data_IF_986873872402
#
_entry.id   IF_986873872402
#
_cell.length_a   1.000
_cell.length_b   1.000
_cell.length_c   1.000
_cell.angle_alpha   90.00
_cell.angle_beta   90.00
_cell.angle_gamma   90.00
#
_symmetry.space_group_name_H-M   'P 1'
#
loop_
_entity.id
_entity.type
_entity.pdbx_description
1 polymer ?
#
# COMPACT_ATOMS: atom_id res chain seq x y z
N UNK A 1 0.27 -10.52 -12.65
CA UNK A 1 1.83 -10.61 -13.36
C UNK A 1 3.18 -11.35 -13.53
N UNK A 2 3.38 -11.94 -14.33
CA UNK A 2 4.71 -12.42 -13.71
C UNK A 2 5.89 -11.79 -13.69
N UNK A 3 6.37 -12.96 -12.34
CA UNK A 3 7.43 -12.33 -11.49
C UNK A 3 8.51 -11.50 -11.89
N UNK A 4 9.13 -12.68 -13.42
CA UNK A 4 10.14 -12.37 -13.77
C UNK A 4 10.14 -10.67 -14.81
N UNK A 5 9.09 -10.81 -15.43
CA UNK A 5 8.79 -9.71 -16.19
C UNK A 5 8.78 -8.46 -15.23
N UNK A 6 8.22 -8.60 -13.93
CA UNK A 6 7.83 -7.28 -13.02
C UNK A 6 9.04 -7.04 -12.57
N UNK A 7 10.35 -8.04 -12.07
CA UNK A 7 11.16 -8.10 -11.88
C UNK A 7 12.62 -7.54 -12.56
N UNK A 8 12.39 -7.78 -13.80
CA UNK A 8 13.40 -7.03 -15.08
C UNK A 8 13.19 -5.56 -15.48
N UNK A 9 11.76 -5.11 -15.19
CA UNK A 9 10.98 -3.81 -15.36
C UNK A 9 11.52 -3.18 -14.07
N UNK A 10 11.39 -3.90 -12.83
CA UNK A 10 12.16 -3.52 -12.04
C UNK A 10 13.74 -2.72 -12.12
N UNK A 11 14.60 -3.67 -12.12
CA UNK A 11 15.37 -3.20 -12.18
C UNK A 11 16.04 -2.29 -13.54
N UNK A 12 15.22 -2.57 -14.97
CA UNK A 12 15.67 -1.49 -15.97
C UNK A 12 15.29 0.19 -15.75
N UNK A 13 14.39 0.43 -14.68
CA UNK A 13 13.99 1.35 -14.13
C UNK A 13 14.99 1.91 -12.71
N UNK A 14 16.05 1.15 -12.50
CA UNK A 14 17.41 1.43 -11.29
C UNK A 14 16.45 1.10 -9.92
N UNK A 15 15.03 0.39 -10.40
CA UNK A 15 14.49 0.12 -8.75
C UNK A 15 14.94 -1.39 -8.59
N UNK A 16 13.79 -2.12 -7.93
CA UNK A 16 13.27 -3.23 -7.72
C UNK A 16 11.79 -3.44 -7.28
N UNK A 17 11.36 -4.97 -6.73
CA UNK A 17 10.25 -4.58 -6.56
C UNK A 17 8.95 -3.96 -5.43
N UNK A 18 9.76 -3.78 -4.41
CA UNK A 18 9.08 -2.80 -3.67
C UNK A 18 9.29 -1.22 -4.54
N UNK A 19 10.39 -0.72 -4.77
CA UNK A 19 10.41 0.55 -5.25
C UNK A 19 9.31 0.56 -6.78
N UNK A 20 8.89 -0.68 -7.91
CA UNK A 20 7.96 -0.72 -8.45
C UNK A 20 6.83 -0.38 -8.09
N UNK A 21 6.31 -1.10 -6.71
CA UNK A 21 5.03 -1.42 -6.45
C UNK A 21 4.76 0.34 -5.74
N UNK A 22 6.03 0.61 -5.46
CA UNK A 22 5.58 2.32 -4.50
C UNK A 22 5.61 3.04 -6.22
N UNK A 23 6.26 2.95 -7.25
CA UNK A 23 5.86 4.06 -8.35
C UNK A 23 4.68 3.72 -8.90
N UNK A 24 4.09 2.44 -9.18
CA UNK A 24 2.53 2.41 -9.44
C UNK A 24 1.72 3.00 -8.55
N UNK A 25 1.36 2.91 -7.58
CA UNK A 25 0.66 3.38 -6.42
C UNK A 25 1.03 4.67 -6.49
N UNK A 26 1.88 5.24 -6.62
CA UNK A 26 2.20 7.16 -6.63
C UNK A 26 1.74 7.37 -7.87
N UNK A 27 2.19 6.50 -9.49
CA UNK A 27 0.67 6.98 -11.01
C UNK A 27 -0.36 6.71 -10.66
N UNK A 28 -0.54 5.88 -9.92
CA UNK A 28 -2.19 5.68 -9.78
C UNK A 28 -2.69 6.95 -8.98
N UNK A 29 -2.22 6.52 -7.72
CA UNK A 29 -2.55 7.92 -7.37
C UNK A 29 -2.36 9.19 -8.11
N UNK A 30 -1.55 9.71 -8.68
CA UNK A 30 -1.81 10.60 -9.76
C UNK A 30 -2.82 10.97 -10.73
N UNK A 31 -3.10 9.60 -11.53
CA UNK A 31 -4.38 9.41 -11.99
C UNK A 31 -5.96 9.80 -11.14
N UNK A 32 -5.81 8.82 -9.67
CA UNK A 32 -6.77 9.81 -9.35
C UNK A 32 -7.04 10.87 -8.31
N UNK A 33 -5.99 11.91 -8.50
CA UNK A 33 -5.92 12.90 -7.94
C UNK A 33 -5.57 13.13 -6.80
N UNK A 34 -4.65 12.31 -5.76
CA UNK A 34 -4.34 11.82 -4.44
C UNK A 34 -2.67 12.74 -4.80
N UNK A 35 -2.62 13.40 -4.94
CA UNK A 35 -1.30 14.33 -4.94
C UNK A 35 -1.26 15.48 -3.79
N UNK A 36 -0.01 15.54 -3.21
CA UNK A 36 -0.07 16.62 -2.17
C UNK A 36 -0.13 18.10 -3.09
N UNK A 37 -0.94 19.13 -2.28
CA UNK A 37 -1.11 20.56 -2.76
C UNK A 37 -0.13 21.14 -3.08
N UNK A 38 0.84 20.64 -1.87
CA UNK A 38 2.00 21.45 -1.74
C UNK A 38 3.25 21.79 -3.25
N UNK A 39 3.74 20.60 -3.26
CA UNK A 39 4.72 19.47 -4.05
C UNK A 39 4.17 18.97 -5.82
N UNK A 40 3.09 18.21 -4.96
CA UNK A 40 2.44 17.56 -6.67
C UNK A 40 3.08 15.92 -6.35
N UNK A 41 3.84 15.90 -4.95
CA UNK A 41 4.20 14.65 -4.72
C UNK A 41 3.01 13.77 -4.54
N UNK A 42 3.55 12.44 -4.02
CA UNK A 42 2.55 11.17 -3.38
C UNK A 42 2.52 11.13 -2.43
N UNK A 43 2.42 11.16 -1.17
CA UNK A 43 2.60 10.17 -0.07
C UNK A 43 2.26 8.96 0.12
N UNK A 44 3.02 8.00 0.28
CA UNK A 44 2.87 6.61 0.25
C UNK A 44 2.80 5.70 1.97
N UNK A 45 1.72 5.27 2.80
CA UNK A 45 2.01 4.78 3.83
C UNK A 45 2.36 3.66 4.11
N UNK A 46 3.58 2.89 4.05
CA UNK A 46 3.97 1.80 3.81
C UNK A 46 3.91 0.90 5.21
N UNK A 47 3.36 -0.73 5.46
CA UNK A 47 3.41 -1.01 6.48
C UNK A 47 4.74 -2.05 6.40
N UNK A 48 5.51 -2.19 7.59
CA UNK A 48 6.77 -3.02 8.22
C UNK A 48 6.50 -3.88 8.96
N UNK A 49 6.61 -4.91 8.67
CA UNK A 49 7.07 -5.93 9.70
C UNK A 49 8.46 -5.68 10.47
N UNK A 50 8.12 -5.64 11.48
CA UNK A 50 9.07 -5.79 12.71
C UNK A 50 9.26 -7.09 13.75
N UNK A 51 8.70 -7.87 13.28
CA UNK A 51 9.02 -9.44 13.76
C UNK A 51 10.37 -9.66 13.04
N UNK A 52 11.20 -10.14 13.82
CA UNK A 52 12.88 -10.69 13.68
C UNK A 52 12.79 -12.37 13.07
N UNK A 53 11.79 -12.76 13.75
CA UNK A 53 11.94 -14.12 13.38
C UNK A 53 9.90 -15.33 13.27
N UNK A 54 10.21 -16.33 12.81
CA UNK A 54 8.88 -16.83 12.72
C UNK A 54 8.12 -17.14 14.00
N UNK A 55 9.03 -17.58 15.03
CA UNK A 55 8.93 -17.60 16.54
C UNK A 55 8.24 -16.42 17.00
N UNK A 56 8.26 -14.99 16.42
CA UNK A 56 7.89 -14.08 17.06
C UNK A 56 6.71 -13.62 17.15
N UNK A 57 6.15 -14.10 18.24
CA UNK A 57 4.32 -14.11 18.53
C UNK A 57 3.63 -12.77 18.86
N UNK A 58 4.98 -11.60 18.73
CA UNK A 58 4.05 -10.12 19.45
C UNK A 58 2.52 -10.24 18.50
N UNK A 59 2.02 -9.42 18.99
CA UNK A 59 0.88 -9.05 18.19
C UNK A 59 1.70 -7.98 17.82
N UNK A 60 0.61 -7.06 17.07
CA UNK A 60 1.33 -5.91 16.34
C UNK A 60 2.90 -5.01 16.36
N UNK A 61 3.19 -6.05 15.48
CA UNK A 61 4.78 -6.12 15.50
C UNK A 61 5.14 -5.48 14.39
N UNK A 62 4.18 -4.60 14.38
CA UNK A 62 3.94 -3.83 12.94
C UNK A 62 4.87 -2.15 13.39
N UNK A 63 4.64 -1.48 11.74
CA UNK A 63 5.33 -0.17 12.05
C UNK A 63 4.42 0.87 10.68
N UNK A 64 4.50 1.84 10.77
CA UNK A 64 3.87 2.33 9.48
C UNK A 64 5.00 3.74 9.01
N UNK A 65 5.18 3.04 7.82
CA UNK A 65 6.14 4.40 7.23
C UNK A 65 6.11 5.49 6.29
N UNK A 66 5.92 6.62 5.88
CA UNK A 66 5.49 7.61 4.93
C UNK A 66 6.72 7.97 4.47
N UNK A 67 6.19 7.72 2.96
CA UNK A 67 7.55 7.81 1.84
C UNK A 67 6.90 8.78 0.84
N UNK A 68 7.45 9.95 0.12
CA UNK A 68 7.12 10.88 -0.39
C UNK A 68 7.78 10.24 -1.80
N UNK A 69 7.03 10.37 -3.29
CA UNK A 69 7.26 9.73 -4.41
C UNK A 69 7.03 11.11 -5.28
N UNK A 70 7.48 11.48 -6.44
CA UNK A 70 7.10 12.03 -7.18
C UNK A 70 6.15 11.07 -8.18
N UNK A 71 5.08 10.94 -9.05
CA UNK A 71 4.63 10.37 -9.60
C UNK A 71 5.00 10.64 -11.11
N UNK A 72 5.54 11.48 -11.44
CA UNK A 72 6.19 12.28 -12.97
C UNK A 72 7.15 11.36 -13.72
N UNK A 73 8.08 10.56 -12.85
CA UNK A 73 9.54 10.03 -13.23
C UNK A 73 9.32 8.48 -12.55
N UNK A 74 8.19 8.29 -12.70
CA UNK A 74 8.36 6.88 -11.97
C UNK A 74 8.35 5.76 -12.87
N UNK A 75 7.87 5.82 -13.58
CA UNK A 75 8.03 5.12 -15.19
C UNK A 75 8.91 4.86 -15.56
N UNK A 76 10.02 6.11 -15.92
CA UNK A 76 11.25 6.32 -16.60
C UNK A 76 12.39 5.85 -15.66
N UNK A 77 12.44 6.23 -14.49
CA UNK A 77 13.44 6.32 -12.90
C UNK A 77 12.97 5.99 -11.83
N UNK A 78 12.87 5.11 -10.85
CA UNK A 78 12.60 4.09 -9.78
C UNK A 78 13.56 4.92 -8.91
N UNK A 79 14.79 5.12 -9.15
CA UNK A 79 15.87 5.30 -8.14
C UNK A 79 15.61 6.62 -6.75
N UNK A 80 14.92 7.13 -7.19
CA UNK A 80 14.49 8.17 -6.42
C UNK A 80 13.56 8.32 -5.42
N UNK A 81 12.62 6.96 -5.86
CA UNK A 81 11.08 6.06 -5.13
C UNK A 81 11.94 5.33 -4.52
N UNK A 82 12.91 4.66 -5.30
CA UNK A 82 13.42 3.28 -4.20
C UNK A 82 14.23 4.07 -2.48
N UNK A 83 15.28 4.88 -3.26
CA UNK A 83 15.84 5.71 -1.86
C UNK A 83 14.85 5.98 -1.10
N UNK A 84 13.51 6.90 -1.58
CA UNK A 84 13.04 7.03 -0.25
C UNK A 84 12.17 6.25 0.31
N UNK A 85 11.43 5.25 -0.31
CA UNK A 85 11.00 3.72 0.77
C UNK A 85 11.82 3.19 1.13
N UNK A 86 13.52 2.98 0.96
CA UNK A 86 14.59 2.86 1.95
C UNK A 86 14.71 3.93 3.39
N UNK A 87 14.70 4.86 2.90
CA UNK A 87 14.49 5.73 4.56
C UNK A 87 13.59 6.32 5.30
N UNK A 88 12.77 5.59 4.80
CA UNK A 88 11.43 5.88 4.89
C UNK A 88 11.35 4.29 6.30
N UNK A 89 11.82 3.40 6.16
CA UNK A 89 11.65 2.40 6.25
C UNK A 89 12.56 2.09 7.51
N UNK A 90 14.14 2.43 7.07
CA UNK A 90 14.91 2.87 7.85
C UNK A 90 14.71 3.57 9.23
N UNK A 91 14.18 4.52 8.76
CA UNK A 91 13.20 5.28 10.03
C UNK A 91 12.84 4.81 11.04
N UNK A 92 12.12 3.95 10.42
CA UNK A 92 10.48 3.14 10.71
C UNK A 92 11.03 2.92 11.57
N UNK A 93 12.17 1.53 11.49
CA UNK A 93 12.49 0.69 12.41
C UNK A 93 13.30 1.12 13.63
N UNK A 94 14.06 2.00 13.49
CA UNK A 94 14.93 2.86 14.24
C UNK A 94 14.28 3.78 15.49
N UNK A 95 12.80 4.74 14.75
CA UNK A 95 12.21 5.74 15.37
C UNK A 95 10.79 4.89 16.02
N UNK A 96 10.07 4.25 17.42
CA UNK A 96 9.10 4.04 17.43
C UNK A 96 8.41 5.05 17.14
N UNK A 97 7.13 4.39 16.57
CA UNK A 97 5.92 4.90 15.99
C UNK A 97 5.65 5.82 17.88
N UNK A 98 5.29 7.30 18.16
CA UNK A 98 4.60 7.33 19.38
C UNK A 98 2.71 7.14 19.47
N UNK A 99 2.61 6.74 18.20
CA UNK A 99 1.13 6.36 18.59
C UNK A 99 1.44 4.92 18.77
N UNK A 100 2.03 3.94 19.08
CA UNK A 100 2.45 2.70 19.56
C UNK A 100 2.40 2.75 20.74
N UNK A 101 3.33 3.70 21.22
CA UNK A 101 3.57 4.00 23.04
C UNK A 101 2.35 4.10 23.54
N UNK A 102 1.31 4.37 23.03
CA UNK A 102 -0.13 4.87 23.36
C UNK A 102 -1.20 3.75 23.38
N UNK A 103 -0.68 2.82 22.62
CA UNK A 103 -1.65 1.69 22.08
C UNK A 103 -1.55 0.93 23.95
N UNK A 104 -0.95 0.85 24.70
CA UNK A 104 -0.86 -0.11 25.63
C UNK A 104 -1.88 0.66 26.84
N UNK A 105 -2.06 1.88 26.69
CA UNK A 105 -2.97 2.87 27.54
C UNK A 105 -4.64 2.27 27.26
N UNK A 106 -4.58 2.41 26.00
CA UNK A 106 -6.04 2.19 25.23
C UNK A 106 -6.96 1.42 26.27
N UNK A 107 -6.70 0.17 26.75
CA UNK A 107 -7.75 -0.58 27.63
C UNK A 107 -8.09 0.17 28.75
N UNK A 108 -7.57 0.94 29.15
CA UNK A 108 -7.52 1.94 30.31
C UNK A 108 -8.30 3.25 30.66
N UNK A 109 -8.52 3.45 29.17
CA UNK A 109 -9.50 4.39 28.19
C UNK A 109 -10.61 4.35 28.38
N UNK A 110 -11.59 5.49 28.51
CA UNK A 110 -13.46 5.44 28.27
C UNK A 110 -13.59 5.58 27.02
N UNK A 111 -14.37 4.60 26.45
CA UNK A 111 -14.75 4.41 25.13
C UNK A 111 -14.41 5.68 23.95
N UNK A 112 -15.31 7.03 24.66
CA UNK A 112 -14.99 8.22 24.03
C UNK A 112 -14.07 8.89 24.14
N UNK A 113 -13.33 8.52 24.47
CA UNK A 113 -11.36 8.85 24.81
C UNK A 113 -10.92 8.30 23.93
N UNK A 114 -11.12 7.09 23.39
CA UNK A 114 -10.67 6.11 22.95
C UNK A 114 -10.47 6.60 21.64
N UNK A 115 -12.01 6.90 20.94
CA UNK A 115 -11.69 7.79 19.17
C UNK A 115 -11.31 9.26 19.44
N UNK A 116 -11.10 9.67 20.35
CA UNK A 116 -10.41 11.15 20.08
C UNK A 116 -9.10 11.03 20.25
N UNK A 117 -8.66 9.94 20.94
CA UNK A 117 -6.89 9.61 20.62
C UNK A 117 -6.82 8.89 19.05
N UNK A 118 -7.62 7.80 18.86
CA UNK A 118 -7.37 7.70 17.09
C UNK A 118 -7.43 8.00 16.36
N UNK A 119 -8.90 9.46 16.40
CA UNK A 119 -8.97 10.41 15.87
C UNK A 119 -7.13 11.84 15.65
N UNK A 120 -7.11 11.67 16.82
CA UNK A 120 -5.76 12.30 16.52
C UNK A 120 -4.49 12.04 16.29
N UNK A 121 -4.34 10.67 16.46
CA UNK A 121 -2.68 9.28 16.26
C UNK A 121 -3.27 9.49 14.73
N UNK A 122 -4.08 9.25 14.13
CA UNK A 122 -4.35 8.85 12.64
C UNK A 122 -5.65 9.86 11.85
N UNK A 123 -5.13 11.16 12.94
CA UNK A 123 -6.02 12.67 11.79
C UNK A 123 -5.42 12.03 10.43
N UNK A 124 -6.72 12.26 9.83
CA UNK A 124 -6.89 12.89 8.25
C UNK A 124 -5.45 13.43 7.73
N UNK A 125 -4.81 12.87 7.10
CA UNK A 125 -3.72 13.70 6.23
C UNK A 125 -3.89 14.79 5.41
N UNK A 126 -4.26 16.20 5.49
CA UNK A 126 -4.37 17.25 3.67
C UNK A 126 -3.37 16.25 2.95
N UNK A 127 -2.17 15.33 3.18
CA UNK A 127 -1.68 15.06 1.68
C UNK A 127 -1.95 13.99 1.65
N UNK A 128 -3.64 13.24 1.85
CA UNK A 128 -3.65 11.83 0.78
C UNK A 128 -3.12 10.76 0.68
N UNK A 129 -2.74 10.34 2.50
CA UNK A 129 -1.71 8.99 1.94
C UNK A 129 -2.31 7.86 1.63
N UNK A 130 -1.74 7.38 0.43
CA UNK A 130 -1.75 5.89 -0.47
C UNK A 130 -1.31 5.01 0.54
N UNK A 131 -1.94 3.83 1.30
CA UNK A 131 -1.45 2.31 1.77
C UNK A 131 -1.04 1.80 0.69
N UNK A 132 0.19 1.37 0.55
CA UNK A 132 1.22 0.91 -0.19
C UNK A 132 2.00 -0.37 0.90
N UNK A 133 1.28 -1.77 0.66
CA UNK A 133 1.57 -2.78 1.25
C UNK A 133 2.33 -4.00 0.72
N UNK A 134 3.39 -4.44 0.50
CA UNK A 134 4.31 -5.55 -0.11
C UNK A 134 3.95 -6.74 0.74
N UNK A 135 3.71 -8.03 0.88
CA UNK A 135 3.62 -9.46 1.56
C UNK A 135 4.91 -10.09 1.46
N UNK A 136 5.52 -9.60 -0.12
CA UNK A 136 6.83 -10.28 -0.14
C UNK A 136 6.34 -11.81 -0.95
N UNK A 137 7.20 -12.44 -0.48
CA UNK A 137 7.06 -13.76 -0.91
C UNK A 137 5.56 -14.81 0.46
N UNK A 138 4.98 -15.10 -0.29
CA UNK A 138 3.65 -15.61 0.45
C UNK A 138 4.20 -17.42 0.51
N UNK A 139 3.61 -17.93 1.55
CA UNK A 139 4.03 -19.56 1.41
C UNK A 139 3.44 -20.14 0.48
N UNK A 140 3.75 -21.25 -0.47
CA UNK A 140 3.31 -21.75 -1.38
C UNK A 140 2.40 -22.33 -0.92
N UNK A 141 1.71 -22.76 -0.02
CA UNK A 141 0.58 -23.43 0.74
C UNK A 141 -0.88 -22.36 0.72
N UNK A 142 -0.49 -21.60 0.67
CA UNK A 142 -1.70 -20.31 0.23
C UNK A 142 -2.30 -21.02 -0.77
N UNK A 143 -1.90 -21.23 -1.73
CA UNK A 143 -2.14 -21.61 -3.10
C UNK A 143 -2.83 -23.08 -3.10
N UNK A 144 -2.84 -23.99 -2.42
CA UNK A 144 -3.24 -25.29 -2.44
C UNK A 144 -4.14 -25.86 -1.05
N UNK A 145 -5.08 -24.60 -1.13
CA UNK A 145 -6.35 -24.93 -0.39
C UNK A 145 -6.74 -26.59 -0.48
N UNK A 146 -6.78 -27.31 -1.40
CA UNK A 146 -7.49 -28.53 -1.64
C UNK A 146 -6.38 -29.22 -1.90
N UNK A 147 -5.02 -29.15 -1.77
CA UNK A 147 -3.74 -29.83 -2.77
C UNK A 147 -3.46 -29.84 -3.75
N UNK A 148 -4.18 -28.88 -4.68
CA UNK A 148 -4.26 -28.60 -6.20
C UNK A 148 -3.35 -26.78 -6.10
N UNK A 149 -2.82 -26.70 -6.40
CA UNK A 149 -2.72 -25.70 -7.29
C UNK A 149 -3.21 -24.26 -7.74
N UNK A 150 -4.08 -23.36 -7.02
CA UNK A 150 -4.63 -22.04 -7.29
C UNK A 150 -4.14 -21.27 -8.65
N UNK A 151 -4.53 -21.10 -9.60
CA UNK A 151 -4.50 -20.59 -10.38
C UNK A 151 -4.06 -19.31 -10.57
N UNK A 152 -4.80 -18.11 -9.49
CA UNK A 152 -5.10 -17.07 -8.87
C UNK A 152 -4.57 -17.40 -7.52
N UNK A 153 -4.31 -15.75 -6.68
CA UNK A 153 -4.59 -15.77 -5.57
C UNK A 153 -4.31 -14.10 -5.47
N UNK A 154 -5.38 -13.71 -4.97
CA UNK A 154 -5.67 -12.36 -4.16
C UNK A 154 -6.12 -12.59 -2.92
N UNK A 155 -5.40 -11.32 -2.36
CA UNK A 155 -5.85 -10.88 -1.06
C UNK A 155 -7.00 -9.77 -1.31
N UNK A 156 -7.98 -9.85 -0.31
CA UNK A 156 -9.10 -9.29 -0.11
C UNK A 156 -9.84 -8.79 1.22
N UNK A 157 -9.63 -7.59 1.32
CA UNK A 157 -10.38 -7.19 3.15
C UNK A 157 -11.36 -6.12 2.93
N UNK A 158 -12.05 -6.89 3.73
CA UNK A 158 -13.54 -6.10 4.01
C UNK A 158 -13.80 -5.65 5.27
N UNK A 159 -13.54 -3.83 5.11
CA UNK A 159 -13.79 -2.84 6.41
C UNK A 159 -15.28 -3.11 6.76
N UNK A 160 -15.92 -3.12 7.75
CA UNK A 160 -17.62 -3.19 7.88
C UNK A 160 -17.93 -1.96 8.48
N UNK A 161 -16.68 -1.52 9.37
CA UNK A 161 -16.93 -0.21 10.22
C UNK A 161 -16.58 1.49 9.49
N UNK A 162 -16.02 1.33 8.44
CA UNK A 162 -16.12 2.50 7.57
C UNK A 162 -17.02 2.98 6.97
N UNK A 163 -17.75 4.07 7.54
CA UNK A 163 -18.37 4.85 7.40
C UNK A 163 -18.43 5.75 6.30
N UNK A 164 -19.70 6.10 5.58
CA UNK A 164 -19.25 7.33 4.26
C UNK A 164 -18.80 8.80 4.64
N UNK A 165 -19.22 9.01 6.24
CA UNK A 165 -18.69 9.99 6.49
C UNK A 165 -17.19 10.13 6.76
N UNK A 166 -16.51 8.67 7.42
CA UNK A 166 -14.98 8.59 7.55
C UNK A 166 -14.49 8.69 5.84
N UNK A 167 -14.70 7.98 4.92
CA UNK A 167 -14.39 8.48 3.63
C UNK A 167 -14.41 9.61 3.22
N UNK A 168 -15.59 10.87 3.81
CA UNK A 168 -15.64 12.01 3.31
C UNK A 168 -14.67 12.96 3.64
N UNK A 169 -14.39 12.98 5.25
CA UNK A 169 -13.24 13.33 6.03
C UNK A 169 -11.84 12.96 5.52
N UNK A 170 -11.64 11.85 4.77
CA UNK A 170 -9.85 11.12 4.53
C UNK A 170 -10.08 11.26 3.01
N UNK A 171 -10.89 12.25 2.65
CA UNK A 171 -11.34 12.95 1.15
C UNK A 171 -10.80 11.22 0.51
N UNK A 172 -11.52 10.73 0.90
CA UNK A 172 -11.74 9.00 -0.44
C UNK A 172 -10.48 7.86 -0.10
N UNK A 173 -10.20 7.13 -0.72
CA UNK A 173 -9.25 5.89 0.11
C UNK A 173 -8.57 5.44 -1.20
N UNK A 174 -6.92 5.26 -1.09
CA UNK A 174 -6.61 4.21 -2.19
C UNK A 174 -5.70 3.46 -0.90
N UNK A 175 -5.69 2.17 -1.44
CA UNK A 175 -4.85 0.87 -0.95
C UNK A 175 -4.60 -0.20 -1.92
N UNK A 176 -3.00 -0.04 -1.91
CA UNK A 176 -2.91 -1.16 -2.80
C UNK A 176 -1.54 -2.31 -2.37
N UNK A 177 -2.43 -3.71 -1.98
CA UNK A 177 -1.52 -4.86 -1.70
C UNK A 177 -1.04 -5.50 -2.75
N UNK A 178 -0.03 -5.94 -2.05
CA UNK A 178 1.17 -6.73 -3.53
C UNK A 178 1.65 -7.83 -2.70
N UNK A 179 1.59 -9.63 -3.10
CA UNK A 179 2.31 -10.56 -2.91
C UNK A 179 2.97 -11.53 -3.72
N UNK A 180 3.99 -12.21 -3.60
CA UNK A 180 4.26 -13.18 -4.54
C UNK A 180 3.83 -14.08 -4.15
N UNK A 181 3.39 -15.19 -5.12
CA UNK A 181 3.30 -16.38 -5.01
C UNK A 181 3.06 -17.34 -6.77
N UNK A 182 3.49 -18.54 -6.37
CA UNK A 182 3.63 -19.76 -7.61
C UNK A 182 4.18 -18.36 -8.84
N UNK A 183 5.33 -17.75 -8.87
CA UNK A 183 5.79 -16.97 -10.17
C UNK A 183 4.86 -16.06 -10.36
N UNK A 184 3.96 -15.42 -9.24
CA UNK A 184 3.37 -14.80 -10.17
C UNK A 184 3.16 -13.44 -8.86
N UNK A 185 3.19 -11.83 -9.68
CA UNK A 185 2.88 -10.79 -8.47
C UNK A 185 1.37 -10.62 -8.54
N UNK A 186 0.80 -11.32 -7.09
CA UNK A 186 -0.66 -10.26 -7.58
C UNK A 186 -0.59 -9.07 -6.65
N UNK A 187 -1.26 -8.13 -7.20
CA UNK A 187 -2.27 -6.81 -6.47
C UNK A 187 -3.44 -6.59 -6.87
N UNK A 188 -3.85 -6.36 -5.37
CA UNK A 188 -5.17 -5.87 -4.96
C UNK A 188 -5.23 -4.35 -4.79
N UNK A 189 -6.10 -3.53 -5.52
CA UNK A 189 -6.19 -2.23 -5.72
C UNK A 189 -7.64 -2.03 -5.13
N UNK A 190 -7.78 -1.53 -4.40
CA UNK A 190 -8.92 -0.37 -3.32
C UNK A 190 -9.00 0.84 -3.69
N UNK A 191 -10.06 1.35 -4.21
CA UNK A 191 -10.10 2.99 -4.20
C UNK A 191 -11.44 3.40 -4.45
N UNK A 192 -11.41 4.83 -3.91
CA UNK A 192 -12.79 5.57 -3.67
C UNK A 192 -12.06 6.95 -3.74
N UNK A 193 -12.76 7.57 -4.30
CA UNK A 193 -12.53 9.05 -5.06
C UNK A 193 -13.81 9.33 -4.80
N UNK A 194 -13.80 10.94 -4.14
CA UNK A 194 -14.92 11.72 -3.32
C UNK A 194 -15.39 12.11 -4.85
N UNK A 195 -16.56 12.08 -5.00
CA UNK A 195 -17.68 13.13 -6.07
C UNK A 195 -17.84 11.86 -7.38
N UNK A 196 -16.72 10.85 -7.42
CA UNK A 196 -16.85 10.10 -8.32
C UNK A 196 -17.86 9.29 -8.41
N UNK A 197 -18.07 7.96 -9.76
CA UNK A 197 -18.96 7.52 -9.73
C UNK A 197 -18.48 5.65 -9.14
N UNK A 198 -17.36 5.61 -8.64
CA UNK A 198 -16.27 4.44 -8.47
C UNK A 198 -17.01 3.37 -8.83
N UNK A 199 -16.71 3.27 -10.40
CA UNK A 199 -16.94 2.15 -10.81
C UNK A 199 -16.30 0.94 -10.52
N UNK A 200 -16.44 -0.15 -10.34
CA UNK A 200 -15.74 -1.34 -10.56
C UNK A 200 -14.63 -1.31 -12.10
N UNK A 201 -15.24 -0.63 -13.19
CA UNK A 201 -14.76 -1.37 -14.55
C UNK A 201 -13.60 0.72 -15.08
N UNK A 202 -13.76 1.28 -14.64
CA UNK A 202 -13.13 2.93 -14.21
C UNK A 202 -11.92 2.29 -13.57
N UNK A 203 -12.18 1.69 -12.05
CA UNK A 203 -10.97 0.89 -11.87
C UNK A 203 -9.80 0.30 -12.57
N UNK A 204 -10.34 -0.64 -13.05
CA UNK A 204 -9.65 -1.88 -14.21
C UNK A 204 -9.02 -1.13 -14.94
N UNK A 205 -9.90 0.22 -15.67
CA UNK A 205 -9.07 0.65 -16.86
C UNK A 205 -8.26 1.51 -16.08
N UNK A 206 -8.40 2.05 -15.30
CA UNK A 206 -7.10 2.78 -15.04
C UNK A 206 -5.93 2.26 -14.34
N UNK A 207 -6.21 1.08 -13.83
CA UNK A 207 -5.23 0.06 -13.21
C UNK A 207 -4.26 -1.03 -14.70
N UNK A 208 -5.10 -0.84 -15.23
CA UNK A 208 -4.73 -1.18 -16.74
C UNK A 208 -3.27 -0.33 -17.41
N UNK A 209 -4.41 1.08 -17.92
CA UNK A 209 -3.36 2.14 -18.17
C UNK A 209 -1.76 2.42 -17.24
N UNK A 210 -2.29 2.41 -16.04
CA UNK A 210 -0.72 2.75 -14.92
C UNK A 210 0.27 1.39 -15.23
N UNK A 211 -0.53 -0.27 -15.42
CA UNK A 211 0.54 -1.00 -15.75
C UNK A 211 1.38 -0.89 -16.99
N UNK A 212 0.55 -0.30 -18.19
CA UNK A 212 0.80 -0.15 -19.62
C UNK A 212 1.87 1.23 -19.31
N UNK A 213 1.63 1.98 -17.90
CA UNK A 213 2.73 3.00 -18.42
C UNK A 213 3.65 2.44 -18.09
N UNK A 214 3.77 1.61 -17.10
CA UNK A 214 5.23 0.67 -16.96
C UNK A 214 6.15 -0.70 -17.64
N UNK A 215 5.10 -0.80 -19.08
CA UNK A 215 5.36 -1.78 -19.96
C UNK A 215 4.90 -2.68 -19.49
N UNK A 216 4.08 -3.05 -18.54
CA UNK A 216 3.50 -4.20 -17.63
C UNK A 216 2.23 -4.31 -18.51
N UNK A 217 1.72 -5.72 -18.09
CA UNK A 217 0.74 -6.64 -18.46
C UNK A 217 0.39 -7.68 -17.04
N UNK A 218 -1.03 -7.54 -17.62
CA UNK A 218 -1.23 -9.03 -16.45
C UNK A 218 -3.31 -9.02 -16.30
N UNK A 219 -3.43 -10.06 -16.15
CA UNK A 219 -4.77 -10.40 -16.08
C UNK A 219 -5.49 -9.27 -14.74
N UNK A 220 -6.41 -8.90 -14.74
CA UNK A 220 -7.17 -8.14 -14.40
C UNK A 220 -8.60 -8.45 -14.55
N UNK A 221 -8.76 -8.21 -12.77
CA UNK A 221 -10.31 -9.07 -12.35
C UNK A 221 -11.30 -8.23 -12.25
#
# INVERSE_FOLDING_TARGET
IDTADWDARAESLGGNSYSLLAGFSAKLAEHLDRRRAADGAVTLSIAINLRESLEDDRALAMAFANATVDPTKVTADLTEARAAVRVARQKAKQEPDPAMEILPLIPWLPQGAVKGVADLLFAYSEDLPVSCSNLGDLPPDLARVDGTPAEYVFIRAVDTNVTMGELQRSHGQLVVVSGRINGQISISVEAYKLGAENSQQELRELVRQTLGEFGLSGVID
#
